data_IF_599199425897
#
_entry.id   IF_599199425897
#
_cell.length_a   1.000
_cell.length_b   1.000
_cell.length_c   1.000
_cell.angle_alpha   90.00
_cell.angle_beta   90.00
_cell.angle_gamma   90.00
#
_symmetry.space_group_name_H-M   'P 1'
#
loop_
_entity.id
_entity.type
_entity.pdbx_description
1 polymer ?
#
# COMPACT_ATOMS: atom_id res chain seq x y z
N UNK A 1 -15.51 -22.83 1.33
CA UNK A 1 -15.92 -22.78 0.13
C UNK A 1 -15.54 -21.46 -1.06
N UNK A 2 -15.55 -20.29 0.46
CA UNK A 2 -14.96 -19.03 -0.16
C UNK A 2 -13.75 -18.95 -0.96
N UNK A 3 -12.61 -20.00 -0.30
CA UNK A 3 -11.52 -20.18 -0.47
C UNK A 3 -11.09 -21.03 -1.16
N UNK A 4 -12.22 -22.05 -1.55
CA UNK A 4 -12.23 -22.56 -2.83
C UNK A 4 -12.46 -22.42 -4.65
N UNK A 5 -13.75 -21.49 -4.03
CA UNK A 5 -14.21 -20.59 -5.40
C UNK A 5 -13.43 -19.70 -5.72
N UNK A 6 -12.46 -18.77 -5.20
CA UNK A 6 -11.24 -18.19 -5.18
C UNK A 6 -11.77 -16.79 -5.43
N UNK A 7 -13.02 -16.61 -4.33
CA UNK A 7 -14.09 -15.51 -4.31
C UNK A 7 -12.73 -14.55 -2.97
N UNK A 8 -12.65 -15.87 -1.77
CA UNK A 8 -11.51 -15.09 -0.50
C UNK A 8 -10.44 -14.04 -1.23
N UNK A 9 -10.16 -13.06 -0.76
CA UNK A 9 -9.19 -12.12 -1.04
C UNK A 9 -7.85 -12.36 -0.11
N UNK A 10 -7.13 -13.17 -0.86
CA UNK A 10 -5.77 -13.51 0.61
C UNK A 10 -5.04 -11.87 1.35
N UNK A 11 -5.39 -11.16 0.62
CA UNK A 11 -4.87 -9.85 0.73
C UNK A 11 -5.55 -9.38 1.39
N UNK A 12 -6.68 -9.44 2.01
CA UNK A 12 -7.66 -8.77 2.94
C UNK A 12 -6.93 -9.52 4.24
N UNK A 13 -7.53 -11.16 4.45
CA UNK A 13 -6.16 -10.95 5.90
C UNK A 13 -4.98 -10.61 6.06
N UNK A 14 -4.46 -10.84 4.79
CA UNK A 14 -2.70 -9.94 4.97
C UNK A 14 -3.04 -8.52 5.69
N UNK A 15 -3.61 -8.11 5.00
CA UNK A 15 -3.54 -6.52 5.43
C UNK A 15 -4.18 -5.79 6.40
N UNK A 16 -5.56 -6.32 6.72
CA UNK A 16 -6.33 -6.07 8.19
C UNK A 16 -6.97 -7.51 9.19
N UNK A 17 -6.22 -8.67 8.36
CA UNK A 17 -6.32 -9.83 9.49
C UNK A 17 -7.75 -9.94 9.69
N UNK A 18 -8.59 -9.82 8.54
CA UNK A 18 -10.10 -9.72 8.43
C UNK A 18 -10.34 -10.74 6.75
N UNK A 19 -11.06 -11.70 6.92
CA UNK A 19 -12.21 -12.35 5.80
C UNK A 19 -11.60 -11.50 4.88
N UNK A 20 -13.46 -10.67 5.02
CA UNK A 20 -14.04 -9.50 4.15
C UNK A 20 -14.81 -8.75 4.77
N UNK A 21 -14.43 -7.59 4.74
CA UNK A 21 -15.31 -6.34 5.07
C UNK A 21 -15.33 -4.87 4.30
N UNK A 22 -16.73 -5.05 3.77
CA UNK A 22 -17.00 -3.92 2.21
C UNK A 22 -18.04 -3.10 2.72
N UNK A 23 -18.14 -2.02 2.11
CA UNK A 23 -19.06 -0.83 2.12
C UNK A 23 -20.30 -1.47 1.29
N UNK A 24 -21.46 -0.87 1.67
CA UNK A 24 -22.43 -1.43 1.04
C UNK A 24 -22.84 -0.34 -0.58
N UNK A 25 -23.82 -0.99 -1.50
CA UNK A 25 -23.98 -0.05 -2.90
C UNK A 25 -23.84 0.73 -2.77
N UNK A 26 -25.08 1.54 -1.56
CA UNK A 26 -25.30 2.93 -1.37
C UNK A 26 -24.51 3.60 -0.88
N UNK A 27 -23.45 3.49 -0.40
CA UNK A 27 -22.40 3.65 -0.13
C UNK A 27 -21.38 4.45 -1.23
N UNK A 28 -21.35 3.88 -2.68
CA UNK A 28 -20.81 4.59 -3.92
C UNK A 28 -21.65 5.77 -4.21
N UNK A 29 -22.69 6.08 -3.93
CA UNK A 29 -23.43 7.23 -3.91
C UNK A 29 -22.27 8.46 -2.76
N UNK A 30 -21.75 8.17 -1.92
CA UNK A 30 -20.93 8.89 -1.23
C UNK A 30 -19.73 9.13 -2.04
N UNK A 31 -19.14 8.39 -2.78
CA UNK A 31 -17.39 8.60 -3.59
C UNK A 31 -18.00 9.95 -4.34
N UNK A 32 -16.67 10.18 -4.88
CA UNK A 32 -16.42 11.24 -5.66
C UNK A 32 -15.47 11.08 -6.66
N UNK A 33 -15.19 9.60 -6.54
CA UNK A 33 -14.32 9.12 -7.35
C UNK A 33 -14.32 7.80 -7.39
N UNK A 34 -14.82 7.12 -8.75
CA UNK A 34 -15.03 5.45 -8.52
C UNK A 34 -14.16 4.54 -9.60
N UNK A 35 -13.03 4.10 -9.66
CA UNK A 35 -12.63 3.13 -9.90
C UNK A 35 -13.47 1.45 -10.01
N UNK A 36 -14.12 1.46 -11.26
CA UNK A 36 -14.12 -0.65 -11.75
C UNK A 36 -13.45 -1.18 -12.06
N UNK A 37 -12.81 -1.85 -10.99
CA UNK A 37 -11.48 -2.17 -11.15
C UNK A 37 -11.92 -4.16 -12.05
N UNK A 38 -11.78 -4.75 -13.31
CA UNK A 38 -12.45 -5.84 -13.11
C UNK A 38 -13.44 -6.60 -12.53
N UNK A 39 -14.22 -5.52 -12.03
CA UNK A 39 -15.96 -5.53 -11.93
C UNK A 39 -16.44 -5.34 -12.71
N UNK A 40 -17.46 -6.13 -13.32
CA UNK A 40 -18.18 -5.73 -14.48
C UNK A 40 -19.69 -5.70 -13.53
N UNK A 41 -19.82 -4.41 -13.11
CA UNK A 41 -20.76 -3.82 -11.93
C UNK A 41 -22.36 -4.15 -12.87
N UNK A 42 -22.57 -3.63 -14.00
CA UNK A 42 -24.24 -3.86 -14.48
C UNK A 42 -24.51 -5.23 -14.64
N UNK A 43 -23.59 -5.68 -15.02
CA UNK A 43 -23.80 -7.71 -15.18
C UNK A 43 -23.41 -8.31 -14.17
N UNK A 44 -22.65 -8.23 -12.96
CA UNK A 44 -22.54 -8.51 -11.75
C UNK A 44 -23.21 -8.43 -10.64
N UNK A 45 -23.90 -7.19 -10.78
CA UNK A 45 -24.16 -6.46 -9.37
C UNK A 45 -25.34 -5.90 -10.20
N UNK A 46 -26.40 -6.45 -11.38
CA UNK A 46 -27.14 -5.58 -11.89
C UNK A 46 -28.28 -4.89 -10.62
N UNK A 47 -28.33 -5.26 -9.54
CA UNK A 47 -29.62 -4.62 -8.86
C UNK A 47 -28.93 -3.29 -7.90
N UNK A 48 -27.59 -3.40 -7.95
CA UNK A 48 -26.92 -2.69 -7.56
C UNK A 48 -26.29 -1.65 -8.19
N UNK A 49 -26.40 -1.66 -9.63
CA UNK A 49 -26.08 -1.04 -10.71
C UNK A 49 -26.17 0.65 -10.84
N UNK A 50 -27.54 0.64 -10.12
CA UNK A 50 -28.14 1.74 -10.41
C UNK A 50 -27.07 3.07 -9.33
N UNK A 51 -26.93 2.91 -8.48
CA UNK A 51 -25.93 3.77 -7.53
C UNK A 51 -24.66 4.71 -7.93
N UNK A 52 -24.23 3.36 -8.78
CA UNK A 52 -22.91 3.69 -9.65
C UNK A 52 -23.29 4.66 -10.72
N UNK A 53 -24.26 4.63 -11.12
CA UNK A 53 -25.09 5.12 -12.47
C UNK A 53 -25.86 6.50 -11.88
N UNK A 54 -26.05 6.48 -10.67
CA UNK A 54 -26.78 8.05 -10.22
C UNK A 54 -25.53 9.08 -9.49
N UNK A 55 -24.63 7.95 -8.81
CA UNK A 55 -23.22 9.15 -8.38
C UNK A 55 -22.55 9.85 -9.00
N UNK A 56 -22.84 9.12 -10.59
CA UNK A 56 -22.47 10.11 -11.31
C UNK A 56 -23.13 11.88 -12.09
N UNK A 57 -24.13 11.50 -11.82
CA UNK A 57 -25.52 12.57 -11.88
C UNK A 57 -24.97 13.51 -10.29
N UNK A 58 -24.40 13.07 -9.45
CA UNK A 58 -23.70 14.44 -8.34
C UNK A 58 -22.48 14.44 -8.52
N UNK A 59 -21.79 13.81 -9.98
CA UNK A 59 -20.48 14.64 -10.29
C UNK A 59 -19.18 13.69 -9.72
N UNK A 60 -19.55 11.94 -9.45
CA UNK A 60 -18.74 11.14 -9.38
C UNK A 60 -17.97 10.51 -10.44
N UNK A 61 -16.88 11.23 -10.95
CA UNK A 61 -16.18 10.36 -11.81
C UNK A 61 -16.34 8.95 -11.74
N UNK A 62 -15.96 8.52 -12.78
CA UNK A 62 -16.07 6.55 -13.34
C UNK A 62 -14.64 6.32 -14.03
N UNK A 63 -13.91 5.81 -13.34
CA UNK A 63 -13.19 5.24 -14.45
C UNK A 63 -13.33 3.67 -14.66
N UNK A 64 -13.28 2.94 -15.65
CA UNK A 64 -13.33 1.95 -15.82
C UNK A 64 -12.09 1.07 -15.99
N UNK A 65 -11.28 -0.54 -15.53
CA UNK A 65 -10.41 -0.75 -16.13
C UNK A 65 -10.67 -2.41 -16.05
N UNK A 66 -10.85 -2.72 -17.62
CA UNK A 66 -11.26 -4.33 -18.17
C UNK A 66 -10.87 -4.28 -19.66
N UNK A 67 -9.70 -5.75 -19.69
CA UNK A 67 -8.92 -5.67 -21.27
C UNK A 67 -9.68 -5.34 -22.10
N UNK A 68 -10.73 -6.03 -22.04
CA UNK A 68 -12.06 -6.17 -23.51
C UNK A 68 -12.77 -4.54 -22.80
N UNK A 69 -14.12 -4.27 -24.04
CA UNK A 69 -14.77 -3.52 -23.77
C UNK A 69 -15.83 -3.88 -23.25
N UNK A 70 -16.28 -3.62 -22.16
CA UNK A 70 -16.86 -4.56 -20.75
C UNK A 70 -18.10 -3.66 -20.82
N UNK A 71 -19.41 -4.30 -20.02
CA UNK A 71 -20.75 -3.53 -20.29
C UNK A 71 -20.78 -2.06 -19.24
N UNK A 72 -19.68 -2.70 -18.48
CA UNK A 72 -19.05 -1.64 -16.83
C UNK A 72 -18.26 -0.42 -18.27
N UNK A 73 -17.51 -0.46 -18.87
CA UNK A 73 -16.88 0.21 -20.18
C UNK A 73 -17.96 1.13 -20.48
N UNK A 74 -19.31 0.89 -20.66
CA UNK A 74 -20.20 2.17 -21.10
C UNK A 74 -20.32 3.37 -20.40
N UNK A 75 -20.17 2.88 -19.01
CA UNK A 75 -20.49 3.41 -18.26
C UNK A 75 -19.04 4.71 -16.89
N UNK A 76 -17.75 3.67 -17.82
CA UNK A 76 -17.03 5.12 -17.47
C UNK A 76 -16.79 6.44 -18.22
N UNK A 77 -16.11 7.27 -17.76
CA UNK A 77 -15.78 7.99 -18.47
C UNK A 77 -14.32 8.03 -18.85
N UNK A 78 -13.48 7.08 -18.16
CA UNK A 78 -12.27 6.66 -19.00
C UNK A 78 -12.38 5.48 -18.86
N UNK A 79 -11.44 4.84 -19.59
CA UNK A 79 -11.68 3.70 -20.01
C UNK A 79 -10.11 2.93 -20.68
N UNK A 80 -9.68 2.06 -19.38
CA UNK A 80 -7.94 1.44 -19.19
C UNK A 80 -8.45 0.14 -19.36
N UNK A 81 -7.50 -0.11 -20.26
CA UNK A 81 -7.50 -2.04 -21.28
C UNK A 81 -6.44 -2.17 -20.87
N UNK A 82 -5.41 -2.72 -19.92
CA UNK A 82 -4.46 -3.17 -19.66
C UNK A 82 -4.51 -4.75 -20.05
N UNK A 83 -3.67 -5.29 -20.78
CA UNK A 83 -3.31 -6.41 -21.08
C UNK A 83 -3.89 -7.25 -19.09
N UNK A 84 -5.07 -8.36 -19.80
CA UNK A 84 -5.58 -8.84 -18.29
C UNK A 84 -4.13 -9.80 -17.69
N UNK A 85 -4.35 -9.59 -16.37
CA UNK A 85 -3.71 -10.00 -15.62
C UNK A 85 -2.18 -9.41 -15.55
N UNK A 86 -2.13 -8.06 -16.35
CA UNK A 86 -0.63 -7.15 -15.64
C UNK A 86 -1.47 -6.06 -15.17
N UNK A 87 -2.79 -6.07 -14.23
CA UNK A 87 -3.12 -4.98 -13.63
C UNK A 87 -2.22 -4.46 -12.33
N UNK A 88 -1.65 -5.34 -11.60
CA UNK A 88 -0.44 -5.02 -10.55
C UNK A 88 0.34 -3.78 -10.62
N UNK A 89 0.81 -4.20 -12.58
CA UNK A 89 2.17 -3.42 -12.56
C UNK A 89 1.22 -1.69 -12.85
N UNK A 90 -0.15 -1.57 -13.91
CA UNK A 90 -1.40 -0.55 -13.45
C UNK A 90 -0.93 -0.09 -12.14
N UNK A 91 -1.49 -0.56 -10.99
CA UNK A 91 -1.76 -0.18 -9.64
C UNK A 91 -0.06 0.17 -8.95
N UNK A 92 1.15 -0.32 -9.59
CA UNK A 92 2.34 0.01 -8.43
C UNK A 92 2.75 1.45 -9.22
N UNK A 93 2.41 1.72 -10.52
CA UNK A 93 2.99 2.51 -11.32
C UNK A 93 1.59 3.94 -10.97
N UNK A 94 0.07 3.44 -10.58
CA UNK A 94 -0.94 4.92 -10.19
C UNK A 94 0.13 5.28 -8.68
N UNK A 95 0.57 4.28 -7.65
CA UNK A 95 1.16 4.08 -6.60
C UNK A 95 2.04 5.03 -6.33
N UNK A 96 2.90 4.61 -7.58
CA UNK A 96 4.35 6.01 -7.54
C UNK A 96 3.75 7.40 -7.63
N UNK A 97 3.35 7.36 -8.66
CA UNK A 97 2.75 8.85 -8.81
C UNK A 97 1.92 9.36 -7.44
N UNK A 98 1.24 8.73 -6.78
CA UNK A 98 0.29 8.86 -5.35
C UNK A 98 1.53 9.08 -4.64
N UNK A 99 2.72 8.39 -4.20
CA UNK A 99 3.48 8.69 -3.19
C UNK A 99 5.01 10.06 -3.62
N UNK A 100 5.20 10.01 -5.13
CA UNK A 100 5.82 11.01 -5.50
C UNK A 100 5.04 12.34 -4.88
N UNK A 101 3.81 12.32 -5.62
CA UNK A 101 3.05 14.07 -5.70
C UNK A 101 2.76 14.19 -4.27
N UNK A 102 2.24 13.19 -3.56
CA UNK A 102 1.29 13.79 -2.28
C UNK A 102 2.20 13.56 -1.27
N UNK A 103 3.12 12.65 -0.83
CA UNK A 103 3.74 11.90 0.12
C UNK A 103 5.32 12.77 0.47
N UNK A 104 5.78 13.04 -0.72
CA UNK A 104 7.14 13.28 -0.91
C UNK A 104 7.53 14.83 -1.70
N UNK A 105 7.08 15.39 -2.83
CA UNK A 105 6.78 17.04 -3.17
C UNK A 105 6.10 17.57 -2.50
N UNK A 106 4.97 17.36 -2.27
CA UNK A 106 3.77 18.11 -1.68
C UNK A 106 2.63 17.29 -1.35
N UNK A 107 3.54 16.64 0.01
CA UNK A 107 2.84 16.27 1.43
C UNK A 107 1.02 16.83 1.34
N UNK A 108 0.50 15.34 1.31
CA UNK A 108 -1.28 16.04 1.83
C UNK A 108 -0.94 15.84 3.57
N UNK A 109 -1.52 16.88 4.10
CA UNK A 109 -1.40 16.78 5.39
C UNK A 109 -2.61 15.58 5.89
N UNK A 110 -4.15 15.34 5.49
CA UNK A 110 -4.71 14.47 5.82
C UNK A 110 -3.96 13.18 5.50
N UNK A 111 -3.02 12.88 4.16
CA UNK A 111 -2.59 11.52 4.11
C UNK A 111 -1.33 11.11 4.80
N UNK A 112 -0.76 12.09 5.42
CA UNK A 112 0.27 12.05 6.16
C UNK A 112 -0.26 11.72 7.74
N UNK A 113 -1.11 12.35 8.37
CA UNK A 113 -1.72 11.93 9.73
C UNK A 113 -2.63 10.56 9.55
N UNK A 114 -3.48 9.97 8.53
CA UNK A 114 -3.71 8.93 8.24
C UNK A 114 -2.61 7.72 8.20
N UNK A 115 -2.06 7.50 7.28
CA UNK A 115 -0.40 6.99 7.21
C UNK A 115 -0.23 6.71 8.70
N UNK A 116 0.69 7.42 9.59
CA UNK A 116 0.76 7.79 10.37
C UNK A 116 0.25 6.94 11.80
N UNK A 117 -1.78 6.97 11.81
CA UNK A 117 -2.44 6.34 12.69
C UNK A 117 -2.55 5.08 12.41
N UNK A 118 -3.11 4.81 11.07
CA UNK A 118 -3.91 3.39 10.63
C UNK A 118 -2.97 2.69 9.73
N UNK A 119 -1.52 3.00 9.53
CA UNK A 119 -1.12 2.18 8.99
C UNK A 119 0.42 1.34 9.48
N UNK A 120 0.81 0.16 8.98
CA UNK A 120 2.25 -0.21 10.03
C UNK A 120 3.49 1.29 9.16
N UNK A 121 3.16 2.28 8.70
CA UNK A 121 4.68 2.60 8.14
C UNK A 121 5.50 3.33 8.71
N UNK A 122 5.29 3.77 9.65
CA UNK A 122 5.91 4.14 10.51
C UNK A 122 6.92 2.93 11.72
N UNK A 123 6.61 1.93 11.72
CA UNK A 123 6.82 0.49 12.30
C UNK A 123 7.95 0.20 11.76
N UNK A 124 9.54 0.08 12.89
CA UNK A 124 10.53 -0.72 12.52
C UNK A 124 10.74 -1.83 11.94
N UNK A 125 11.54 -1.95 10.77
CA UNK A 125 12.03 -3.46 10.13
C UNK A 125 13.61 -3.55 10.75
N UNK A 126 14.02 -4.60 10.52
CA UNK A 126 15.42 -4.45 11.18
C UNK A 126 15.95 -4.87 9.27
N UNK A 127 17.38 -5.21 8.94
CA UNK A 127 18.05 -4.79 8.22
C UNK A 127 19.01 -6.01 7.83
N UNK A 128 19.08 -7.04 7.05
CA UNK A 128 19.88 -8.31 7.41
C UNK A 128 21.06 -8.32 6.12
N UNK A 129 21.97 -8.68 6.74
CA UNK A 129 23.25 -8.52 5.66
C UNK A 129 23.05 -9.55 4.57
N UNK A 130 23.36 -9.56 3.14
CA UNK A 130 23.30 -10.06 2.54
C UNK A 130 24.26 -10.48 1.64
N UNK A 131 25.90 -10.97 2.01
CA UNK A 131 26.95 -10.60 1.17
C UNK A 131 27.73 -8.95 0.99
N UNK A 132 27.34 -8.01 -0.05
CA UNK A 132 27.84 -6.71 -0.39
C UNK A 132 26.52 -5.87 0.05
N UNK A 133 24.96 -5.89 0.31
CA UNK A 133 23.88 -5.25 0.67
C UNK A 133 23.14 -5.79 1.73
N UNK A 134 22.11 -4.85 1.90
CA UNK A 134 21.14 -5.93 2.84
C UNK A 134 19.91 -6.90 2.26
N UNK A 135 19.09 -6.79 2.95
CA UNK A 135 17.64 -7.30 3.16
C UNK A 135 16.23 -7.31 3.76
N UNK A 136 15.58 -6.35 3.53
CA UNK A 136 14.61 -6.43 4.64
C UNK A 136 14.24 -7.62 5.43
N UNK A 137 14.44 -7.63 6.82
CA UNK A 137 13.93 -8.72 7.80
C UNK A 137 12.73 -8.75 8.34
N UNK A 138 12.32 -9.18 9.58
CA UNK A 138 11.70 -9.10 10.45
C UNK A 138 11.37 -7.43 11.43
N UNK A 139 10.24 -7.18 11.24
CA UNK A 139 9.92 -5.71 12.01
C UNK A 139 10.36 -6.38 13.47
N UNK A 140 10.93 -5.14 14.12
CA UNK A 140 11.62 -4.88 15.17
C UNK A 140 10.98 -5.39 16.03
N UNK A 141 10.50 -5.67 17.64
CA UNK A 141 9.60 -6.16 18.42
C UNK A 141 10.49 -5.55 20.02
N UNK A 142 9.25 -5.42 20.91
CA UNK A 142 9.88 -4.97 21.84
C UNK A 142 10.93 -5.89 22.98
N UNK A 143 10.26 -7.25 22.56
CA UNK A 143 11.28 -8.46 22.66
C UNK A 143 12.71 -8.05 22.19
N UNK A 144 13.33 -7.31 21.71
CA UNK A 144 14.18 -7.45 20.47
C UNK A 144 14.98 -6.35 21.38
N UNK A 145 14.63 -5.78 22.68
CA UNK A 145 15.14 -4.49 23.55
C UNK A 145 15.71 -4.98 24.92
N UNK A 146 16.54 -4.57 25.69
CA UNK A 146 17.14 -5.24 26.66
C UNK A 146 15.53 -4.90 27.70
N UNK A 147 15.58 -5.51 28.55
CA UNK A 147 14.33 -6.05 29.21
C UNK A 147 12.98 -5.66 28.66
N UNK A 148 12.45 -6.10 27.56
CA UNK A 148 11.62 -5.82 26.83
C UNK A 148 10.88 -4.77 26.71
N UNK A 149 11.54 -3.72 26.73
CA UNK A 149 11.08 -2.61 26.79
C UNK A 149 10.16 -1.79 27.85
N UNK A 150 10.33 -3.18 28.98
CA UNK A 150 9.41 -3.09 30.31
C UNK A 150 7.84 -3.67 30.10
N UNK A 151 7.77 -4.25 28.50
CA UNK A 151 6.40 -4.81 28.23
C UNK A 151 6.85 -5.94 28.99
N UNK A 152 5.72 -6.58 29.78
CA UNK A 152 5.46 -7.92 30.86
C UNK A 152 4.43 -8.91 29.99
N UNK A 153 4.28 -8.36 28.97
CA UNK A 153 2.76 -9.25 28.33
C UNK A 153 3.19 -9.19 27.28
N UNK A 154 3.58 -10.36 26.31
CA UNK A 154 3.45 -10.72 24.93
C UNK A 154 4.44 -9.82 23.97
N UNK A 155 5.57 -9.44 24.67
CA UNK A 155 6.65 -8.60 24.07
C UNK A 155 7.06 -8.94 22.42
N UNK A 156 6.89 -9.85 22.50
CA UNK A 156 7.58 -10.70 21.26
C UNK A 156 6.16 -10.36 19.96
N UNK A 157 5.32 -9.74 20.49
CA UNK A 157 4.07 -9.39 19.27
C UNK A 157 3.75 -7.74 19.57
N UNK A 158 4.94 -7.03 20.09
CA UNK A 158 4.44 -5.71 19.79
C UNK A 158 5.32 -5.00 19.24
N UNK A 159 5.11 -4.87 18.00
CA UNK A 159 6.16 -3.62 17.14
C UNK A 159 6.20 -2.53 17.79
N UNK A 160 7.47 -1.62 17.30
CA UNK A 160 7.94 -0.67 17.60
C UNK A 160 8.31 0.44 16.38
N UNK A 161 8.05 1.86 16.94
CA UNK A 161 8.48 2.85 15.94
C UNK A 161 9.00 4.09 16.93
N UNK A 162 9.82 4.99 15.57
CA UNK A 162 10.06 6.02 17.10
C UNK A 162 8.72 7.04 16.74
N UNK A 163 8.85 8.11 18.32
CA UNK A 163 8.15 9.43 18.73
C UNK A 163 8.81 10.36 18.05
N UNK A 164 8.62 10.93 16.60
CA UNK A 164 8.93 12.11 15.90
C UNK A 164 9.60 13.54 16.83
N UNK A 165 8.33 13.48 17.96
CA UNK A 165 8.37 14.83 18.17
C UNK A 165 9.56 14.49 19.46
N UNK A 166 9.79 13.19 20.03
CA UNK A 166 10.96 13.14 20.55
C UNK A 166 12.66 12.53 20.55
N UNK A 167 12.29 11.86 19.44
CA UNK A 167 13.31 10.93 18.91
C UNK A 167 13.00 9.61 19.51
N UNK A 168 12.85 9.39 20.36
CA UNK A 168 12.75 7.87 21.22
C UNK A 168 11.95 6.86 20.95
N UNK A 169 12.92 5.88 20.54
CA UNK A 169 11.63 4.44 20.29
C UNK A 169 10.29 4.39 20.88
N UNK A 170 9.74 3.98 20.66
CA UNK A 170 8.27 3.87 21.54
C UNK A 170 7.55 2.21 21.29
N UNK A 171 6.97 1.97 22.36
CA UNK A 171 5.72 0.78 22.06
C UNK A 171 4.54 1.32 21.92
N UNK A 172 3.45 1.26 20.67
CA UNK A 172 2.66 1.78 20.01
C UNK A 172 1.59 1.41 20.92
N UNK A 173 0.47 1.70 21.45
CA UNK A 173 -0.33 1.41 21.81
C UNK A 173 -1.29 -0.11 20.44
N UNK A 174 -2.24 -0.87 20.69
CA UNK A 174 -2.94 -1.61 19.51
C UNK A 174 -2.13 -2.66 18.56
N UNK A 175 -0.85 -3.04 18.96
CA UNK A 175 -0.31 -3.90 18.22
C UNK A 175 -0.66 -5.47 19.22
N UNK A 176 -0.93 -6.76 18.52
CA UNK A 176 -1.39 -7.74 18.61
C UNK A 176 -1.47 -8.53 19.67
N UNK A 177 -0.01 -7.88 20.43
CA UNK A 177 0.12 -8.48 21.78
C UNK A 177 -0.60 -7.65 22.49
N UNK A 178 -0.96 -6.52 22.81
CA UNK A 178 -1.91 -5.97 23.23
C UNK A 178 -3.10 -6.54 23.62
N UNK A 179 -3.42 -7.38 22.52
CA UNK A 179 -5.31 -7.88 22.46
C UNK A 179 -5.12 -9.47 23.42
N UNK A 180 -4.54 -9.95 24.03
CA UNK A 180 -5.04 -10.87 25.13
C UNK A 180 -3.92 -11.27 25.82
N UNK A 181 -4.27 -11.74 27.60
CA UNK A 181 -3.09 -11.46 28.54
C UNK A 181 -3.21 -10.39 29.41
N UNK A 182 -3.63 -9.26 29.02
CA UNK A 182 -3.65 -8.09 29.91
C UNK A 182 -4.70 -8.20 30.78
N UNK A 183 -4.85 -8.56 31.97
CA UNK A 183 -5.46 -8.49 33.06
C UNK A 183 -5.65 -7.06 33.69
N UNK A 184 -6.68 -6.54 34.16
CA UNK A 184 -7.22 -5.55 35.16
C UNK A 184 -6.68 -3.92 34.70
N UNK A 185 -6.52 -3.46 33.38
CA UNK A 185 -6.39 -1.75 32.93
C UNK A 185 -6.72 -1.28 32.36
N UNK A 186 -7.13 -0.45 32.07
CA UNK A 186 -8.03 0.35 30.72
C UNK A 186 -6.96 -0.70 29.44
N UNK A 187 -7.88 -1.13 28.76
CA UNK A 187 -7.59 -1.66 27.44
C UNK A 187 -6.19 -1.01 26.29
N UNK A 188 -5.37 -1.44 25.89
CA UNK A 188 -4.35 -1.05 25.33
C UNK A 188 -4.64 -1.60 23.67
N UNK A 189 -5.70 -2.35 23.32
CA UNK A 189 -5.22 -2.79 22.60
C UNK A 189 -6.71 -1.78 21.74
N UNK A 190 -6.06 -0.98 20.68
CA UNK A 190 -6.58 0.53 20.39
C UNK A 190 -5.81 1.03 19.56
N UNK A 191 -6.37 1.80 18.34
CA UNK A 191 -5.30 2.91 17.55
C UNK A 191 -5.39 3.98 17.94
N UNK A 192 -5.15 4.39 19.16
CA UNK A 192 -4.99 5.46 19.71
C UNK A 192 -3.40 5.44 19.62
N UNK A 193 -2.83 6.85 18.83
CA UNK A 193 -1.37 7.10 18.78
C UNK A 193 -0.65 7.35 20.39
N UNK A 194 -0.17 6.37 21.17
CA UNK A 194 0.00 6.39 22.46
C UNK A 194 0.79 5.69 22.76
N UNK A 195 2.30 6.41 23.30
CA UNK A 195 2.77 5.55 24.21
C UNK A 195 2.26 4.27 25.09
N UNK A 196 2.13 2.91 25.00
CA UNK A 196 1.74 1.66 25.87
C UNK A 196 2.37 1.94 27.15
N UNK A 197 3.11 3.11 28.02
CA UNK A 197 3.97 3.07 29.18
C UNK A 197 3.52 4.03 29.75
N UNK A 198 3.91 5.23 29.44
CA UNK A 198 3.15 6.27 29.64
C UNK A 198 1.64 7.09 29.53
N UNK A 199 0.89 6.40 28.34
CA UNK A 199 -0.01 6.74 28.28
C UNK A 199 -0.18 8.31 27.33
N UNK A 200 0.93 8.72 26.92
CA UNK A 200 1.35 9.99 26.54
C UNK A 200 0.85 9.59 25.11
N UNK A 201 -0.11 10.83 24.19
CA UNK A 201 0.13 10.84 22.96
C UNK A 201 1.21 10.93 22.28
N UNK A 202 2.04 10.30 21.42
CA UNK A 202 3.09 10.24 20.06
C UNK A 202 2.66 10.72 19.18
N UNK A 203 3.59 11.20 18.16
CA UNK A 203 3.58 11.57 16.59
C UNK A 203 4.74 10.25 16.07
N UNK A 204 3.97 9.53 15.47
CA UNK A 204 4.95 7.94 15.06
C UNK A 204 5.22 8.62 13.95
N UNK A 205 6.88 8.72 13.82
CA UNK A 205 8.10 9.02 12.72
C UNK A 205 8.12 8.27 11.22
N UNK A 206 7.24 8.44 10.58
CA UNK A 206 7.22 7.72 9.03
C UNK A 206 8.80 7.42 8.52
N UNK A 207 9.27 8.63 8.26
CA UNK A 207 10.65 8.26 7.38
C UNK A 207 11.67 8.69 8.31
N UNK A 208 13.03 7.63 8.02
CA UNK A 208 13.81 7.90 8.90
C UNK A 208 15.05 8.91 8.41
N UNK A 209 14.65 9.60 6.86
CA UNK A 209 14.93 10.53 5.93
C UNK A 209 15.51 11.75 6.76
N UNK A 210 16.44 12.27 6.85
CA UNK A 210 17.05 13.54 7.44
C UNK A 210 17.19 13.69 9.13
N UNK A 211 17.06 12.07 9.41
CA UNK A 211 17.68 11.77 10.69
C UNK A 211 18.82 10.38 10.94
N UNK A 212 18.57 9.74 9.62
CA UNK A 212 19.46 8.48 9.32
C UNK A 212 21.03 8.65 10.05
N UNK A 213 21.02 7.69 10.28
CA UNK A 213 22.74 7.92 10.73
C UNK A 213 23.67 7.15 9.66
N UNK A 214 23.26 6.15 8.52
CA UNK A 214 23.91 6.14 7.93
C UNK A 214 23.02 5.65 6.40
N UNK A 215 23.14 5.52 5.32
CA UNK A 215 22.72 5.30 4.02
C UNK A 215 22.85 3.90 3.44
N UNK A 216 22.26 3.14 3.62
CA UNK A 216 22.52 1.12 3.27
C UNK A 216 21.87 0.34 2.03
N UNK A 217 22.48 0.28 1.39
CA UNK A 217 21.53 -0.86 0.09
C UNK A 217 21.05 -1.80 -0.08
N UNK A 218 20.05 -1.54 -0.25
CA UNK A 218 19.23 -2.62 0.24
C UNK A 218 18.36 -3.30 -1.41
N UNK A 219 18.57 -4.65 -1.36
CA UNK A 219 18.28 -5.62 -2.15
C UNK A 219 16.56 -5.87 -2.59
N UNK A 220 16.12 -5.46 -3.07
CA UNK A 220 14.11 -6.30 -3.51
C UNK A 220 14.07 -6.92 -5.09
N UNK A 221 13.45 -8.13 -4.99
CA UNK A 221 12.90 -8.31 -5.53
C UNK A 221 11.98 -8.33 -6.59
N UNK A 222 12.67 -8.54 -7.71
CA UNK A 222 12.27 -7.74 -9.05
C UNK A 222 11.60 -9.34 -9.99
N UNK A 223 10.56 -9.37 -10.29
CA UNK A 223 9.70 -10.82 -11.34
C UNK A 223 9.34 -10.73 -12.36
N UNK A 224 9.32 -9.02 -12.74
CA UNK A 224 9.36 -9.19 -14.06
C UNK A 224 10.40 -8.61 -14.98
N UNK A 225 11.63 -9.25 -14.60
CA UNK A 225 12.94 -8.94 -14.82
C UNK A 225 13.54 -9.92 -16.03
N UNK A 226 14.72 -9.61 -16.79
CA UNK A 226 15.13 -10.17 -18.05
C UNK A 226 15.51 -11.55 -18.31
N UNK A 227 15.19 -12.52 -16.97
CA UNK A 227 15.44 -13.83 -16.97
C UNK A 227 13.94 -14.47 -17.03
N UNK A 228 13.14 -13.69 -17.40
CA UNK A 228 11.90 -14.41 -16.47
C UNK A 228 11.33 -14.03 -18.40
N UNK A 229 11.32 -15.31 -19.27
CA UNK A 229 10.19 -15.49 -20.19
C UNK A 229 9.33 -15.81 -20.01
N UNK A 230 8.20 -15.65 -19.80
CA UNK A 230 6.49 -15.78 -20.24
C UNK A 230 6.66 -17.79 -20.89
N UNK A 231 6.58 -18.87 -20.23
CA UNK A 231 6.01 -20.01 -21.29
C UNK A 231 5.43 -19.79 -22.90
N UNK A 232 4.40 -18.62 -22.74
CA UNK A 232 3.90 -18.54 -23.92
C UNK A 232 3.96 -17.48 -24.73
N UNK A 233 4.89 -16.57 -24.51
CA UNK A 233 4.89 -14.85 -25.12
C UNK A 233 3.89 -14.18 -24.75
N UNK A 234 2.62 -15.05 -24.13
CA UNK A 234 1.73 -13.75 -23.88
C UNK A 234 1.71 -12.92 -23.14
N UNK A 235 2.66 -12.49 -22.55
CA UNK A 235 3.32 -11.33 -21.58
C UNK A 235 4.78 -10.74 -21.61
N UNK A 236 4.73 -9.80 -21.47
CA UNK A 236 6.25 -9.25 -21.72
C UNK A 236 6.92 -9.28 -20.68
N UNK A 237 7.95 -9.11 -20.55
CA UNK A 237 9.67 -8.95 -19.65
C UNK A 237 9.77 -7.65 -19.51
N UNK A 238 10.87 -7.38 -18.98
CA UNK A 238 11.47 -6.18 -18.99
C UNK A 238 13.26 -6.52 -19.00
N UNK A 239 14.03 -5.52 -19.25
CA UNK A 239 15.00 -5.92 -19.55
C UNK A 239 16.14 -5.29 -18.02
N UNK A 240 15.22 -5.30 -16.71
CA UNK A 240 16.05 -5.12 -15.53
C UNK A 240 16.44 -6.41 -14.81
N UNK A 241 17.11 -6.27 -13.69
CA UNK A 241 17.82 -7.30 -13.14
C UNK A 241 16.88 -7.71 -12.02
N UNK A 242 16.74 -9.06 -11.35
CA UNK A 242 16.10 -10.09 -10.85
C UNK A 242 15.58 -9.50 -9.14
N UNK A 243 17.08 -8.58 -9.06
CA UNK A 243 17.12 -7.49 -7.59
C UNK A 243 17.73 -6.35 -7.83
N UNK A 244 17.14 -5.52 -7.36
CA UNK A 244 16.97 -4.06 -7.38
C UNK A 244 17.45 -4.15 -6.54
N UNK A 245 19.22 -2.99 -6.23
CA UNK A 245 19.74 -2.85 -5.26
C UNK A 245 18.90 -0.74 -5.30
N UNK A 246 18.42 -0.47 -3.59
CA UNK A 246 18.40 0.87 -3.18
C UNK A 246 18.67 1.59 -2.37
N UNK A 247 19.20 2.41 -2.00
CA UNK A 247 19.67 3.00 -0.84
C UNK A 247 18.31 3.61 0.03
N UNK A 248 18.85 2.98 1.12
CA UNK A 248 17.77 3.21 2.30
C UNK A 248 18.49 4.27 3.29
N UNK A 249 17.88 5.07 4.31
CA UNK A 249 17.99 6.17 5.39
C UNK A 249 18.09 5.12 6.18
N UNK A 250 18.54 4.54 7.29
CA UNK A 250 19.11 3.88 8.10
C UNK A 250 19.07 4.39 9.63
N UNK A 251 18.91 3.62 10.97
CA UNK A 251 19.10 4.40 11.92
C UNK A 251 19.81 2.98 12.49
N UNK A 252 21.04 3.22 13.23
CA UNK A 252 21.80 1.66 14.25
C UNK A 252 20.84 2.04 15.80
N UNK A 253 20.92 0.59 15.76
CA UNK A 253 19.80 0.66 17.04
C UNK A 253 20.29 -0.73 18.19
N UNK A 254 20.23 -0.75 19.66
CA UNK A 254 21.10 -1.75 20.02
C UNK A 254 20.12 -2.43 20.22
N UNK A 255 19.64 -3.60 20.00
CA UNK A 255 18.87 -4.77 20.13
C UNK A 255 19.54 -5.81 21.03
N UNK A 256 19.22 -5.94 22.48
CA UNK A 256 20.43 -6.83 23.60
C UNK A 256 21.47 -6.82 23.64
N UNK A 257 22.18 -5.48 23.02
CA UNK A 257 23.44 -5.47 22.93
C UNK A 257 24.49 -5.62 21.62
N UNK A 258 23.11 -6.01 20.43
CA UNK A 258 23.35 -6.24 19.46
C UNK A 258 23.31 -4.76 18.45
N UNK A 259 24.08 -4.17 17.80
CA UNK A 259 23.95 -2.80 16.82
C UNK A 259 23.26 -3.13 15.66
N UNK A 260 22.04 -3.06 15.35
CA UNK A 260 21.25 -3.49 14.26
C UNK A 260 20.94 -2.11 13.34
N UNK A 261 20.88 -2.08 12.48
CA UNK A 261 20.63 -1.60 11.05
C UNK A 261 18.73 -1.71 11.31
N UNK A 262 17.94 -0.45 11.08
CA UNK A 262 16.49 -0.43 10.83
C UNK A 262 16.23 0.42 10.05
N UNK A 263 15.20 0.34 9.80
CA UNK A 263 14.74 1.16 8.54
C UNK A 263 12.84 1.42 9.00
N UNK A 264 12.44 2.25 8.27
CA UNK A 264 10.68 2.20 8.17
C UNK A 264 10.34 1.91 7.41
N UNK A 265 8.53 1.09 7.57
CA UNK A 265 8.41 0.54 6.56
C UNK A 265 7.55 1.57 5.26
N UNK A 266 7.43 2.86 5.49
CA UNK A 266 7.70 3.91 4.83
C UNK A 266 8.45 4.01 3.89
N UNK A 267 10.08 4.00 4.31
CA UNK A 267 10.90 4.37 3.51
C UNK A 267 11.12 3.03 2.44
N UNK A 268 10.95 1.91 3.25
CA UNK A 268 11.54 0.36 2.44
C UNK A 268 10.16 0.30 1.28
N UNK A 269 8.45 1.09 1.65
CA UNK A 269 7.92 1.51 0.44
C UNK A 269 8.36 2.26 -1.21
N UNK A 270 8.77 3.34 -0.21
CA UNK A 270 9.42 4.61 -1.44
C UNK A 270 10.36 4.14 -2.39
N UNK A 271 11.20 3.14 -1.82
CA UNK A 271 12.31 2.37 -2.17
C UNK A 271 11.93 1.19 -2.88
N UNK A 272 11.09 0.65 -2.55
CA UNK A 272 10.04 -0.41 -3.60
C UNK A 272 9.38 -0.01 -4.79
N UNK A 273 8.93 1.13 -4.89
CA UNK A 273 8.31 1.85 -5.44
C UNK A 273 9.32 2.71 -6.52
N UNK A 274 10.56 2.67 -6.27
CA UNK A 274 11.52 3.29 -7.23
C UNK A 274 11.39 4.92 -7.32
N UNK A 275 11.20 5.33 -6.11
CA UNK A 275 11.14 6.66 -5.99
C UNK A 275 12.55 7.53 -5.63
N UNK A 276 13.19 8.59 -6.47
CA UNK A 276 14.25 9.18 -5.98
C UNK A 276 14.23 10.05 -4.88
N UNK A 277 15.34 10.11 -3.75
CA UNK A 277 14.82 11.12 -2.62
C UNK A 277 16.16 11.59 -2.40
N UNK A 278 15.88 12.75 -2.27
CA UNK A 278 17.41 13.57 -2.28
C UNK A 278 17.79 13.17 -0.71
N UNK A 279 18.86 13.14 -1.03
CA UNK A 279 20.25 12.77 0.36
C UNK A 279 20.48 11.16 0.45
N UNK A 280 19.88 10.08 -0.36
CA UNK A 280 19.75 8.34 -1.14
C UNK A 280 20.66 8.38 -2.36
N UNK A 281 21.29 7.52 -2.75
CA UNK A 281 22.03 6.79 -4.19
C UNK A 281 20.79 7.08 -5.18
N UNK A 282 21.20 6.97 -6.67
CA UNK A 282 20.26 7.13 -7.67
C UNK A 282 20.36 5.71 -8.57
N UNK A 283 20.41 4.71 -7.92
CA UNK A 283 20.66 3.34 -8.45
C UNK A 283 19.08 3.13 -7.97
N UNK A 284 18.91 2.38 -9.47
CA UNK A 284 17.25 1.64 -9.77
C UNK A 284 15.85 2.08 -9.11
N UNK A 285 16.33 3.32 -9.23
CA UNK A 285 15.01 4.86 -8.60
C UNK A 285 14.66 5.76 -10.00
N UNK A 286 13.98 6.00 -9.88
CA UNK A 286 13.26 6.93 -11.11
C UNK A 286 13.18 9.13 -10.60
N UNK A 287 13.76 9.62 -11.05
CA UNK A 287 13.47 11.00 -10.72
C UNK A 287 12.18 11.74 -11.49
N UNK A 288 11.83 10.60 -12.62
CA UNK A 288 10.51 11.44 -13.53
C UNK A 288 9.63 10.58 -14.18
N UNK A 289 8.71 10.89 -14.54
CA UNK A 289 7.76 9.31 -14.81
C UNK A 289 8.30 8.72 -16.51
N UNK A 290 8.73 9.38 -16.87
CA UNK A 290 9.10 9.18 -18.15
C UNK A 290 10.55 7.96 -17.96
N UNK A 291 11.21 8.06 -17.17
CA UNK A 291 12.54 6.98 -16.86
C UNK A 291 12.02 5.35 -17.01
N UNK A 292 12.47 4.78 -17.58
CA UNK A 292 12.30 3.07 -17.81
C UNK A 292 12.70 2.73 -16.35
N UNK A 293 12.11 2.89 -15.39
CA UNK A 293 12.49 2.42 -13.85
C UNK A 293 11.50 1.41 -13.66
N UNK A 294 11.67 0.36 -12.82
CA UNK A 294 10.62 -0.57 -12.37
C UNK A 294 9.76 0.36 -11.42
N UNK A 295 8.17 0.26 -11.93
CA UNK A 295 6.58 0.89 -11.08
C UNK A 295 6.66 2.40 -11.55
N UNK A 296 7.52 2.65 -12.51
CA UNK A 296 7.21 3.64 -13.38
C UNK A 296 5.85 4.06 -14.15
N UNK A 297 5.42 5.17 -14.36
CA UNK A 297 3.95 5.35 -15.51
C UNK A 297 4.76 4.65 -16.81
N UNK A 298 5.83 4.84 -17.22
CA UNK A 298 7.09 4.72 -18.47
C UNK A 298 6.99 3.64 -18.85
N UNK A 299 7.53 2.23 -17.27
CA UNK A 299 8.09 1.27 -17.41
C UNK A 299 6.48 0.66 -17.26
N UNK A 300 5.48 0.73 -16.60
CA UNK A 300 3.90 0.01 -17.19
C UNK A 300 3.38 -0.19 -18.08
N UNK A 301 4.03 0.79 -18.97
CA UNK A 301 3.46 0.66 -20.75
C UNK A 301 3.83 -0.21 -21.58
N UNK A 302 5.05 -0.84 -21.14
CA UNK A 302 5.78 -2.05 -21.93
C UNK A 302 5.09 -3.22 -21.28
N UNK A 303 4.96 -3.33 -19.89
CA UNK A 303 3.83 -4.53 -19.19
C UNK A 303 2.19 -4.52 -19.84
N UNK A 304 1.76 -3.44 -19.84
CA UNK A 304 0.27 -3.27 -19.89
C UNK A 304 -0.11 -3.15 -20.90
N UNK A 305 0.44 -1.73 -21.69
CA UNK A 305 -0.27 -1.55 -22.89
C UNK A 305 -0.79 -0.46 -22.81
N UNK A 306 -0.75 0.21 -21.22
CA UNK A 306 -1.91 1.37 -21.16
C UNK A 306 -0.57 2.44 -21.47
N UNK A 307 -1.24 3.43 -21.88
CA UNK A 307 -0.19 4.90 -21.88
C UNK A 307 0.30 5.36 -20.63
N UNK A 308 1.63 5.76 -20.62
CA UNK A 308 2.04 6.33 -19.23
C UNK A 308 1.05 7.87 -18.87
N UNK A 309 0.92 8.25 -19.76
CA UNK A 309 0.24 9.85 -19.61
C UNK A 309 -1.72 9.50 -18.91
N UNK A 310 -2.41 8.48 -19.26
CA UNK A 310 -3.61 7.98 -18.34
C UNK A 310 -2.92 7.37 -17.09
N UNK A 311 -2.23 6.47 -17.31
CA UNK A 311 -2.14 6.01 -15.91
C UNK A 311 -1.58 7.39 -14.68
N UNK A 312 -1.20 8.48 -15.73
CA UNK A 312 -0.35 9.36 -14.36
C UNK A 312 -2.20 10.25 -14.33
N UNK A 313 -2.55 10.35 -15.30
CA UNK A 313 -3.80 11.32 -15.18
C UNK A 313 -4.71 10.88 -14.07
N UNK A 314 -4.95 9.54 -13.88
CA UNK A 314 -6.06 8.84 -13.21
C UNK A 314 -5.61 8.85 -11.99
N UNK A 315 -4.23 8.29 -11.53
CA UNK A 315 -3.62 8.52 -10.44
C UNK A 315 -3.89 9.86 -9.45
N UNK A 316 -3.66 10.86 -9.70
CA UNK A 316 -3.22 12.26 -9.74
C UNK A 316 -5.01 12.75 -9.70
N UNK A 317 -5.91 12.25 -10.23
CA UNK A 317 -7.44 12.67 -10.20
C UNK A 317 -8.12 11.58 -9.16
N UNK A 318 -7.34 10.30 -9.03
CA UNK A 318 -7.89 9.49 -7.79
C UNK A 318 -7.41 10.31 -6.06
N UNK A 319 -6.02 10.89 -6.20
CA UNK A 319 -5.67 11.11 -5.03
C UNK A 319 -6.18 12.66 -4.88
N UNK A 320 -6.40 12.98 -5.83
CA UNK A 320 -6.27 14.89 -5.62
C UNK A 320 -7.63 15.09 -5.21
N UNK A 321 -8.67 13.81 -5.66
CA UNK A 321 -10.21 13.93 -4.98
C UNK A 321 -9.79 13.42 -3.64
N UNK A 322 -9.32 12.27 -3.19
CA UNK A 322 -9.23 11.63 -1.84
C UNK A 322 -8.46 12.69 -0.79
N UNK A 323 -7.45 14.15 -1.23
CA UNK A 323 -7.13 14.76 -0.43
C UNK A 323 -8.40 15.42 -0.61
N UNK A 324 -9.10 16.55 -1.33
CA UNK A 324 -9.98 17.54 -0.59
C UNK A 324 -10.64 17.13 -0.28
N UNK A 325 -11.67 15.23 0.00
CA UNK A 325 -12.57 14.82 0.34
C UNK A 325 -12.74 14.60 1.76
N UNK A 326 -10.83 14.55 1.87
CA UNK A 326 -10.55 13.60 3.02
C UNK A 326 -11.16 11.64 3.27
N UNK A 327 -10.61 11.82 1.71
CA UNK A 327 -10.75 9.76 1.74
C UNK A 327 -12.12 9.27 0.65
N UNK A 328 -12.77 10.13 -0.01
CA UNK A 328 -13.97 9.60 -0.91
C UNK A 328 -13.69 9.13 -2.06
N UNK A 329 -12.30 8.19 -2.35
CA UNK A 329 -12.32 8.14 -3.67
C UNK A 329 -12.14 6.03 -3.11
N UNK A 330 -13.10 5.60 -4.27
CA UNK A 330 -13.41 4.28 -4.14
C UNK A 330 -12.81 3.40 -5.19
N UNK A 331 -12.45 1.99 -4.78
CA UNK A 331 -12.05 1.25 -5.79
C UNK A 331 -12.94 -0.25 -5.46
N UNK A 332 -13.95 -0.27 -6.81
CA UNK A 332 -14.97 -1.59 -6.97
C UNK A 332 -13.74 -2.84 -7.78
N UNK A 333 -13.87 -3.51 -6.81
CA UNK A 333 -13.17 -4.65 -7.44
C UNK A 333 -13.60 -5.90 -7.23
N UNK A 334 -13.43 -6.82 -8.27
CA UNK A 334 -13.77 -8.58 -8.46
C UNK A 334 -13.33 -9.43 -8.93
N UNK A 335 -13.81 -10.38 -9.52
CA UNK A 335 -13.13 -11.72 -9.80
C UNK A 335 -12.01 -11.48 -11.01
N UNK A 336 -11.88 -10.59 -12.12
CA UNK A 336 -10.92 -10.38 -13.00
C UNK A 336 -9.67 -9.36 -12.05
N UNK A 337 -9.53 -9.53 -11.24
CA UNK A 337 -8.38 -9.03 -10.17
C UNK A 337 -7.81 -10.58 -9.37
N UNK A 338 -9.33 -10.70 -8.75
CA UNK A 338 -9.25 -12.04 -7.65
C UNK A 338 -9.02 -13.54 -8.13
N UNK A 339 -9.34 -13.69 -9.72
CA UNK A 339 -9.16 -15.39 -10.09
C UNK A 339 -7.93 -15.31 -11.08
N UNK A 340 -6.84 -14.63 -10.99
CA UNK A 340 -5.60 -14.67 -11.09
C UNK A 340 -4.79 -15.30 -9.57
N UNK A 341 -3.71 -15.98 -10.38
CA UNK A 341 -2.68 -17.01 -9.50
C UNK A 341 -2.04 -15.73 -8.64
N UNK A 342 -1.65 -14.46 -8.70
CA UNK A 342 -0.59 -13.34 -8.11
C UNK A 342 -2.20 -12.18 -7.98
N UNK A 343 -3.06 -12.70 -7.93
CA UNK A 343 -4.50 -12.24 -6.94
C UNK A 343 -4.36 -11.58 -6.12
N UNK A 344 -3.12 -11.70 -4.97
CA UNK A 344 -2.57 -10.81 -3.90
C UNK A 344 -1.56 -9.45 -4.28
N UNK A 345 -1.09 -9.67 -5.46
CA UNK A 345 -0.26 -8.17 -5.62
C UNK A 345 -1.66 -7.94 -6.52
N UNK A 346 -2.17 -8.35 -7.62
CA UNK A 346 -3.74 -7.39 -8.29
C UNK A 346 -3.97 -6.24 -6.97
N UNK A 347 -4.48 -7.24 -5.55
CA UNK A 347 -5.46 -6.59 -4.83
C UNK A 347 -4.75 -5.46 -4.19
N UNK A 348 -3.25 -6.04 -3.01
CA UNK A 348 -2.23 -5.18 -2.83
C UNK A 348 -1.77 -4.03 -3.64
N UNK A 349 -1.71 -3.82 -4.97
CA UNK A 349 -1.36 -2.73 -5.53
C UNK A 349 -2.57 -1.47 -5.40
N UNK A 350 -4.41 -2.27 -5.46
CA UNK A 350 -5.02 -1.44 -5.30
C UNK A 350 -5.56 -0.71 -4.27
N UNK A 351 -5.10 -2.02 -2.75
CA UNK A 351 -5.30 -1.69 -1.37
C UNK A 351 -4.34 -0.35 -0.86
N UNK A 352 -3.01 -0.31 -1.48
CA UNK A 352 -1.69 0.66 -1.17
C UNK A 352 -2.32 1.75 -1.70
N UNK A 353 -2.76 1.75 -3.16
CA UNK A 353 -3.10 3.22 -3.51
C UNK A 353 -4.32 3.49 -2.73
N UNK A 354 -5.60 3.18 -2.06
CA UNK A 354 -6.21 3.57 -1.23
C UNK A 354 -6.16 4.06 -0.04
N UNK A 355 -5.07 3.42 0.54
CA UNK A 355 -3.59 3.25 2.01
C UNK A 355 -3.81 4.60 1.78
N UNK A 356 -2.83 4.74 0.51
CA UNK A 356 -2.07 6.55 0.60
C UNK A 356 -2.71 7.50 0.49
N UNK A 357 -4.03 7.35 -0.39
CA UNK A 357 -4.92 8.24 -0.35
C UNK A 357 -5.90 8.65 0.99
N UNK A 358 -5.99 7.36 2.54
CA UNK A 358 -6.54 7.55 3.35
C UNK A 358 -7.74 7.26 3.20
N UNK A 359 -7.91 6.58 2.10
CA UNK A 359 -9.77 6.18 1.77
C UNK A 359 -10.19 5.29 2.85
N UNK A 360 -9.61 4.08 3.36
CA UNK A 360 -9.98 2.76 3.95
C UNK A 360 -10.59 3.11 5.46
N UNK A 361 -11.92 3.21 5.77
CA UNK A 361 -12.82 3.60 6.28
C UNK A 361 -13.20 4.82 6.97
N UNK A 362 -13.50 5.75 5.01
CA UNK A 362 -14.43 6.84 5.08
C UNK A 362 -15.42 6.20 4.10
N UNK A 363 -16.47 7.34 4.68
CA UNK A 363 -18.06 6.89 3.96
C UNK A 363 -17.76 7.13 2.31
N UNK A 364 -17.97 6.99 1.33
CA UNK A 364 -17.57 7.20 -0.05
C UNK A 364 -16.29 6.81 -0.51
N UNK A 365 -15.53 6.45 0.24
CA UNK A 365 -14.02 5.50 0.19
C UNK A 365 -13.59 4.34 0.41
N UNK A 366 -12.83 3.61 -0.24
CA UNK A 366 -12.28 2.25 -0.05
C UNK A 366 -12.09 1.29 -0.98
N UNK A 367 -11.96 0.59 -0.18
CA UNK A 367 -11.58 -0.96 -1.06
C UNK A 367 -13.26 -2.13 -0.92
N UNK A 368 -13.61 -1.79 -2.40
CA UNK A 368 -15.04 -2.34 -2.35
C UNK A 368 -15.15 -3.83 -3.17
N UNK A 369 -14.89 -4.93 -2.72
CA UNK A 369 -14.58 -5.81 -3.14
C UNK A 369 -16.34 -7.12 -3.28
N UNK A 370 -16.23 -7.20 -4.61
CA UNK A 370 -17.59 -8.33 -4.66
C UNK A 370 -17.49 -9.25 -5.50
N UNK A 371 -17.69 -10.45 -4.96
CA UNK A 371 -17.51 -11.69 -5.49
C UNK A 371 -18.89 -12.19 -5.73
N UNK A 372 -18.69 -13.62 -4.46
CA UNK A 372 -19.98 -14.50 -4.39
C UNK A 372 -21.01 -13.74 -2.71
N UNK A 373 -21.90 -14.08 -2.66
CA UNK A 373 -22.85 -13.76 -1.62
C UNK A 373 -21.98 -14.41 0.19
N UNK A 374 -21.12 -13.94 0.62
CA UNK A 374 -20.44 -14.48 1.61
C UNK A 374 -20.65 -13.96 3.09
#
# INVERSE_FOLDING_TARGET
FYDWYCDLPPASPQTWGEQTDVPESADWYNSGFIIMWGSNVPQTRTPDAHFMTEARYKGAQVVTVTPDYSEASKFGDIWLNPKQGTDAAMGMAMGHVILKEFHLEKTSAYFDDYCRKFTDMPFLVKLEKRGDSYVPGQMVRASDFDKNMGEKNNPEWKTVCFDEATGDITVPTGSIGFRWGEKGKKGKWNILPKDSKSGKDINPQKTLLGSQDDVLSVGFPYFANKNVEHEHGYFNSTEHDDILNRDLPVKYIDLDGEKTAVVTVFDLLCANYGIARDGLGNENVATSYDEDVPFTPKWQESVTGVTADKVVQVAREFAHNADITEGKSMIIIGAAMNHWYHMDMNYRACINMLTFCGCIGQSGGGWSHYVGQE
#
